data_IF_202888720139
#
_entry.id   IF_202888720139
#
_cell.length_a   1.000
_cell.length_b   1.000
_cell.length_c   1.000
_cell.angle_alpha   90.00
_cell.angle_beta   90.00
_cell.angle_gamma   90.00
#
_symmetry.space_group_name_H-M   'P 1'
#
loop_
_entity.id
_entity.type
_entity.pdbx_description
1 polymer ?
#
# COMPACT_ATOMS: atom_id res chain seq x y z
N UNK A 1 16.20 6.01 6.57
CA UNK A 1 15.12 4.91 7.10
C UNK A 1 14.06 4.72 5.60
N UNK A 2 12.95 6.00 5.30
CA UNK A 2 11.82 5.23 4.44
C UNK A 2 12.26 5.21 3.26
N UNK A 3 13.48 5.09 2.60
CA UNK A 3 13.79 4.28 1.11
C UNK A 3 13.54 3.11 1.42
N UNK A 4 14.56 2.22 2.31
CA UNK A 4 14.40 1.26 2.53
C UNK A 4 12.98 0.50 2.43
N UNK A 5 12.63 0.61 2.97
CA UNK A 5 11.02 0.11 3.26
C UNK A 5 10.17 0.49 2.14
N UNK A 6 10.34 1.71 1.47
CA UNK A 6 9.88 1.89 -0.14
C UNK A 6 10.70 0.88 -0.91
N UNK A 7 11.83 0.68 -0.80
CA UNK A 7 12.47 -0.02 -2.07
C UNK A 7 12.04 -1.68 -1.66
N UNK A 8 11.67 -1.99 -0.19
CA UNK A 8 10.86 -3.53 0.05
C UNK A 8 9.78 -3.78 -0.21
N UNK A 9 8.70 -2.45 -0.93
CA UNK A 9 7.98 -2.37 -0.98
C UNK A 9 7.97 -2.55 -2.70
N UNK A 10 8.84 -1.67 -3.29
CA UNK A 10 8.56 -2.00 -5.07
C UNK A 10 9.24 -3.24 -5.61
N UNK A 11 10.53 -3.93 -4.52
CA UNK A 11 10.85 -5.41 -4.55
C UNK A 11 9.74 -6.64 -4.21
N UNK A 12 8.59 -6.19 -3.66
CA UNK A 12 7.42 -6.76 -3.57
C UNK A 12 6.56 -6.86 -4.45
N UNK A 13 6.28 -5.35 -5.24
CA UNK A 13 5.75 -4.93 -6.31
C UNK A 13 5.90 -5.85 -7.31
N UNK A 14 7.67 -6.21 -8.00
CA UNK A 14 7.86 -6.31 -8.68
C UNK A 14 7.73 -7.95 -8.77
N UNK A 15 7.98 -8.72 -7.74
CA UNK A 15 7.71 -10.30 -7.34
C UNK A 15 6.50 -10.59 -6.97
N UNK A 16 4.93 -9.66 -6.88
CA UNK A 16 4.08 -10.03 -6.67
C UNK A 16 3.22 -10.18 -7.92
N UNK A 17 2.46 -11.44 -8.25
CA UNK A 17 1.78 -11.84 -9.68
C UNK A 17 0.78 -10.55 -9.98
N UNK A 18 0.66 -10.51 -10.85
CA UNK A 18 -0.55 -9.57 -11.28
C UNK A 18 -1.39 -9.90 -11.04
N UNK A 19 -2.09 -11.14 -10.84
CA UNK A 19 -3.44 -11.50 -9.72
C UNK A 19 -3.65 -11.47 -8.55
N UNK A 20 -2.29 -10.74 -8.05
CA UNK A 20 -2.37 -9.96 -6.47
C UNK A 20 -2.27 -8.39 -6.75
N UNK A 21 -1.75 -8.21 -7.36
CA UNK A 21 -1.88 -6.75 -7.98
C UNK A 21 -3.68 -6.00 -8.61
N UNK A 22 -4.17 -6.98 -9.51
CA UNK A 22 -5.79 -6.50 -10.02
C UNK A 22 -6.51 -6.88 -8.86
N UNK A 23 -6.14 -7.30 -7.62
CA UNK A 23 -7.32 -7.71 -6.78
C UNK A 23 -7.29 -6.86 -6.05
N UNK A 24 -6.95 -5.32 -5.32
CA UNK A 24 -6.94 -3.81 -5.32
C UNK A 24 -8.12 -3.61 -5.65
N UNK A 25 -9.15 -3.45 -4.59
CA UNK A 25 -10.50 -2.86 -4.95
C UNK A 25 -10.60 -0.79 -4.84
N UNK A 26 -9.09 -0.74 -4.16
CA UNK A 26 -8.74 0.84 -3.74
C UNK A 26 -8.24 1.35 -4.82
N UNK A 27 -8.43 2.53 -5.28
CA UNK A 27 -7.64 3.65 -5.94
C UNK A 27 -7.08 4.47 -5.47
N UNK A 28 -5.67 4.94 -5.52
CA UNK A 28 -4.41 4.16 -5.67
C UNK A 28 -4.53 2.90 -5.03
N UNK A 29 -3.83 1.60 -5.75
CA UNK A 29 -3.19 0.46 -5.18
C UNK A 29 -2.77 0.58 -3.74
N UNK A 30 -3.46 -0.39 -2.94
CA UNK A 30 -3.03 -0.75 -1.40
C UNK A 30 -1.26 -0.28 -1.54
N UNK A 31 -0.40 -0.99 -2.07
CA UNK A 31 0.89 -1.02 -2.09
C UNK A 31 1.06 0.89 -2.68
N UNK A 32 0.82 1.35 -3.39
CA UNK A 32 0.73 2.69 -3.90
C UNK A 32 0.39 3.63 -2.68
N UNK A 33 -0.53 3.19 -2.23
CA UNK A 33 -0.92 4.11 -1.31
C UNK A 33 -0.34 3.95 -0.11
N UNK A 34 0.55 2.96 0.73
CA UNK A 34 1.95 2.50 1.35
C UNK A 34 2.94 3.29 0.87
N UNK A 35 3.37 3.52 0.15
CA UNK A 35 4.51 4.22 -0.34
C UNK A 35 4.06 5.75 -0.37
N UNK A 36 3.07 6.26 -0.32
CA UNK A 36 2.21 7.58 -0.29
C UNK A 36 2.45 7.80 1.46
N UNK A 37 1.52 6.49 2.18
CA UNK A 37 1.71 7.48 3.23
C UNK A 37 2.73 7.10 4.24
N UNK A 38 3.64 6.60 3.65
CA UNK A 38 5.54 6.43 4.18
C UNK A 38 6.26 7.89 3.52
N UNK A 39 5.39 8.30 2.65
CA UNK A 39 6.27 9.49 2.02
C UNK A 39 5.87 10.43 2.91
N UNK A 40 4.60 10.84 3.03
CA UNK A 40 3.75 11.62 3.92
C UNK A 40 3.96 11.67 5.38
N UNK A 41 3.95 10.22 6.23
CA UNK A 41 3.40 10.71 7.28
C UNK A 41 4.56 10.10 7.91
N UNK A 42 5.76 9.40 7.52
CA UNK A 42 7.05 9.00 7.48
C UNK A 42 6.90 7.23 8.15
N UNK A 43 7.73 6.84 8.72
CA UNK A 43 7.89 5.37 8.73
C UNK A 43 6.72 4.97 9.47
N UNK A 44 6.64 4.97 10.71
CA UNK A 44 5.72 4.15 11.66
C UNK A 44 4.46 4.42 11.95
N UNK A 45 3.88 6.21 11.11
CA UNK A 45 2.92 6.12 10.92
C UNK A 45 2.08 5.80 9.73
N UNK A 46 3.24 5.41 8.43
CA UNK A 46 3.16 5.31 7.46
C UNK A 46 2.22 3.67 6.96
N UNK A 47 3.28 3.09 7.50
CA UNK A 47 2.96 1.61 7.90
C UNK A 47 1.64 1.22 8.53
N UNK A 48 1.41 2.00 9.87
CA UNK A 48 0.08 1.61 10.03
C UNK A 48 -0.71 2.10 9.90
N UNK A 49 -0.61 2.92 8.92
CA UNK A 49 -2.22 3.88 7.70
C UNK A 49 -2.05 2.26 6.30
N UNK A 50 -0.94 2.11 5.80
CA UNK A 50 -0.75 1.13 4.84
C UNK A 50 -1.45 -0.13 5.27
N UNK A 51 -1.00 -0.68 6.65
CA UNK A 51 -1.50 -1.94 7.05
C UNK A 51 -3.08 -2.32 7.15
N UNK A 52 -3.73 -0.80 7.93
CA UNK A 52 -5.09 -0.57 8.44
C UNK A 52 -5.57 -0.70 7.01
N UNK A 53 -5.05 0.02 5.58
CA UNK A 53 -6.16 0.12 4.74
C UNK A 53 -5.75 -1.93 3.82
N UNK A 54 -4.99 -2.08 4.13
CA UNK A 54 -4.72 -3.67 3.24
C UNK A 54 -5.59 -4.80 3.89
N UNK A 55 -5.83 -4.76 5.43
CA UNK A 55 -7.13 -5.05 6.04
C UNK A 55 -8.13 -4.54 5.16
N UNK A 56 -8.93 -3.25 5.09
CA UNK A 56 -9.76 -3.16 4.41
C UNK A 56 -9.89 -3.24 3.34
N UNK A 57 -8.92 -3.45 2.32
CA UNK A 57 -8.87 -4.02 1.06
C UNK A 57 -9.40 -5.24 1.19
N UNK A 58 -9.17 -6.10 2.18
CA UNK A 58 -9.68 -7.48 1.85
C UNK A 58 -11.32 -7.31 1.98
N UNK A 59 -11.88 -6.38 3.05
CA UNK A 59 -13.28 -6.57 3.00
C UNK A 59 -13.89 -5.83 1.79
N UNK A 60 -15.17 -5.94 1.52
CA UNK A 60 -15.92 -6.23 0.33
C UNK A 60 -15.68 -4.93 -0.31
N UNK A 61 -15.67 -3.76 0.89
CA UNK A 61 -15.31 -2.19 -0.12
C UNK A 61 -14.59 -1.72 -0.75
N UNK A 62 -14.61 -0.93 -1.70
CA UNK A 62 -13.98 -0.43 -2.94
C UNK A 62 -14.20 0.98 -2.83
N UNK A 63 -13.50 1.71 -3.90
CA UNK A 63 -13.33 3.34 -4.20
C UNK A 63 -11.90 4.08 -3.93
N UNK A 64 -12.06 5.39 -4.30
CA UNK A 64 -10.58 6.22 -4.22
C UNK A 64 -10.66 6.66 -2.82
N UNK A 65 -9.65 6.57 -2.29
CA UNK A 65 -9.25 6.95 -0.68
C UNK A 65 -7.41 6.80 -0.95
N UNK A 66 -7.23 8.24 -0.76
CA UNK A 66 -5.41 8.83 -0.76
C UNK A 66 -5.34 9.19 0.63
N UNK A 67 -4.25 8.92 1.17
CA UNK A 67 -3.34 9.12 2.09
C UNK A 67 -2.89 10.32 2.42
#
# INVERSE_FOLDING_TARGET
>A
MKRILICLVHIYQRYAPDAVRNKCRFEPSCSQYMILSLQKYGLWKGLAKGIDRLKRCRAKDGGFDEP
#
